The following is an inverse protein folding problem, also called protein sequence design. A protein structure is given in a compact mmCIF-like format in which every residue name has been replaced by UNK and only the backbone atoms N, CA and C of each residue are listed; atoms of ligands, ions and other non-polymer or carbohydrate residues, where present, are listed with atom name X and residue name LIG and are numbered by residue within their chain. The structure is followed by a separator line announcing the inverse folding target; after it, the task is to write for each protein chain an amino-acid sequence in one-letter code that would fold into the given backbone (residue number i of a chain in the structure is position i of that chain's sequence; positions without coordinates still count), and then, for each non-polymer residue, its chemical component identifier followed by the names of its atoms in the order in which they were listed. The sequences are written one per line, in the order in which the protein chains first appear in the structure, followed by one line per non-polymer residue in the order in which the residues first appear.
data_IF_691849133005
#
_entry.id   IF_691849133005
#
_cell.length_a   1.000
_cell.length_b   1.000
_cell.length_c   1.000
_cell.angle_alpha   90.00
_cell.angle_beta   90.00
_cell.angle_gamma   90.00
#
_symmetry.space_group_name_H-M   'P 1'
#
loop_
_entity.id
_entity.type
_entity.pdbx_description
1 polymer ?
#
# COMPACT_ATOMS: atom_id res chain seq x y z
N UNK A 1 5.85 11.18 21.45
CA UNK A 1 6.78 9.88 21.47
C UNK A 1 7.69 9.64 20.78
N UNK A 2 8.73 8.56 21.09
CA UNK A 2 10.13 8.28 20.41
C UNK A 2 9.71 6.68 20.73
N UNK A 3 8.60 5.86 20.68
CA UNK A 3 8.48 4.35 20.84
C UNK A 3 9.79 3.79 20.18
N UNK A 4 10.77 3.98 19.24
CA UNK A 4 11.45 3.24 18.27
C UNK A 4 12.60 2.64 19.61
N UNK A 5 12.82 3.62 20.10
CA UNK A 5 13.74 4.01 21.20
C UNK A 5 13.78 3.53 22.69
N UNK A 6 12.11 2.90 23.02
CA UNK A 6 11.77 1.83 24.04
C UNK A 6 12.22 0.40 24.08
N UNK A 7 13.01 0.38 25.02
CA UNK A 7 13.30 -0.99 25.21
C UNK A 7 12.66 -1.75 25.87
N UNK A 8 11.66 -1.60 27.06
CA UNK A 8 11.04 -2.49 27.43
C UNK A 8 9.94 -3.06 26.99
N UNK A 9 9.33 -2.06 26.20
CA UNK A 9 8.26 -2.72 25.24
C UNK A 9 6.69 -3.35 26.45
N UNK A 10 6.76 -2.67 27.42
CA UNK A 10 5.89 -3.40 28.74
C UNK A 10 4.63 -3.44 28.11
N UNK A 11 3.86 -2.32 26.91
CA UNK A 11 2.72 -2.49 26.19
C UNK A 11 2.32 -3.60 25.49
N UNK A 12 3.21 -4.30 25.33
CA UNK A 12 2.95 -6.02 24.58
C UNK A 12 2.18 -6.57 25.72
N UNK A 13 2.83 -6.20 27.18
CA UNK A 13 1.77 -7.08 28.46
C UNK A 13 1.05 -6.44 29.09
N UNK A 14 0.34 -5.12 28.17
CA UNK A 14 -0.86 -4.41 28.14
C UNK A 14 -0.70 -2.99 29.09
N UNK A 15 0.98 -2.69 29.47
CA UNK A 15 1.07 -1.07 29.39
C UNK A 15 0.21 -0.33 28.82
N UNK A 16 -0.63 0.76 29.42
CA UNK A 16 -0.93 1.54 28.41
C UNK A 16 -0.09 2.89 28.32
N UNK A 17 0.51 3.59 27.21
CA UNK A 17 1.38 4.24 27.09
C UNK A 17 0.97 6.08 26.80
N UNK A 18 -0.31 5.70 27.18
CA UNK A 18 -1.40 6.95 26.20
C UNK A 18 -3.19 6.35 26.31
N UNK A 19 -3.32 6.50 28.25
CA UNK A 19 -4.43 6.57 28.83
C UNK A 19 -5.27 7.80 28.30
N UNK A 20 -4.61 8.78 27.82
CA UNK A 20 -5.71 10.33 27.33
C UNK A 20 -6.27 9.77 25.74
N UNK A 21 -6.01 8.40 25.14
CA UNK A 21 -6.54 8.43 23.72
C UNK A 21 -7.17 6.98 23.73
N UNK A 22 -6.73 5.98 24.63
CA UNK A 22 -7.04 4.95 24.39
C UNK A 22 -8.80 4.58 23.97
N UNK A 23 -9.76 5.19 25.26
CA UNK A 23 -11.33 4.99 24.70
C UNK A 23 -11.58 5.65 23.34
N UNK A 24 -11.09 7.03 23.15
CA UNK A 24 -11.32 7.31 21.85
C UNK A 24 -10.86 6.54 20.30
N UNK A 25 -9.55 5.16 20.64
CA UNK A 25 -9.43 4.88 19.87
C UNK A 25 -10.35 3.07 19.63
N UNK A 26 -10.55 2.77 20.80
CA UNK A 26 -11.14 2.11 20.94
C UNK A 26 -12.81 2.32 20.62
N UNK A 27 -13.82 3.25 20.09
CA UNK A 27 -14.73 3.52 19.99
C UNK A 27 -14.05 3.88 18.23
N UNK A 28 -13.12 3.81 17.68
CA UNK A 28 -12.84 3.70 16.35
C UNK A 28 -13.01 2.48 15.69
N UNK A 29 -12.37 1.19 16.40
CA UNK A 29 -12.14 0.34 16.41
C UNK A 29 -13.74 -0.69 16.72
N UNK A 30 -14.50 0.27 17.03
CA UNK A 30 -16.08 0.03 17.38
C UNK A 30 -16.82 0.03 15.60
N UNK A 31 -16.14 0.51 15.25
CA UNK A 31 -16.94 0.90 13.74
C UNK A 31 -16.60 -0.30 12.95
N UNK A 32 -17.55 -0.69 11.88
CA UNK A 32 -18.10 -1.80 11.79
C UNK A 32 -17.07 -2.04 10.43
N UNK A 33 -16.28 -1.75 9.81
CA UNK A 33 -15.90 -1.36 9.10
C UNK A 33 -14.33 -1.71 9.37
N UNK A 34 -14.11 -0.85 10.47
CA UNK A 34 -12.74 -1.32 10.97
C UNK A 34 -12.20 -2.62 11.99
N UNK A 35 -13.63 -2.67 12.69
CA UNK A 35 -13.37 -4.19 13.56
C UNK A 35 -13.73 -4.98 12.99
N UNK A 36 -14.31 -5.21 11.21
CA UNK A 36 -13.86 -6.29 10.54
C UNK A 36 -12.75 -6.58 9.89
N UNK A 37 -12.45 -5.51 9.55
CA UNK A 37 -10.40 -5.57 9.06
C UNK A 37 -9.84 -5.99 10.19
N UNK A 38 -9.72 -5.44 11.25
CA UNK A 38 -8.77 -5.80 12.63
C UNK A 38 -9.49 -7.52 13.20
N UNK A 39 -10.07 -7.92 12.80
CA UNK A 39 -10.73 -9.35 12.83
C UNK A 39 -9.79 -10.35 12.39
N UNK A 40 -10.13 -9.97 11.25
CA UNK A 40 -9.65 -10.96 9.76
C UNK A 40 -8.12 -10.73 9.53
N UNK A 41 -7.37 -9.63 10.03
CA UNK A 41 -6.46 -9.34 9.63
C UNK A 41 -5.81 -10.67 11.04
N UNK A 42 -6.03 -10.06 12.43
CA UNK A 42 -5.62 -11.09 13.47
C UNK A 42 -5.67 -12.48 13.07
N UNK A 43 -6.72 -12.98 12.57
CA UNK A 43 -7.63 -14.32 12.16
C UNK A 43 -6.19 -14.79 11.43
N UNK A 44 -6.02 -14.38 10.26
CA UNK A 44 -4.72 -14.37 9.05
C UNK A 44 -3.36 -15.01 9.76
N UNK A 45 -3.24 -13.93 10.63
CA UNK A 45 -1.64 -13.37 11.46
C UNK A 45 -2.06 -14.56 12.65
N UNK A 46 -2.85 -14.98 13.67
CA UNK A 46 -3.10 -16.32 13.96
C UNK A 46 -2.72 -17.55 13.79
N UNK A 47 -3.63 -17.80 12.51
CA UNK A 47 -4.01 -19.14 12.13
C UNK A 47 -2.61 -19.50 10.70
N UNK A 48 -1.77 -18.40 10.66
CA UNK A 48 -0.96 -18.81 9.43
C UNK A 48 0.32 -17.90 9.26
N UNK A 49 0.72 -17.88 10.83
CA UNK A 49 1.90 -16.96 11.37
C UNK A 49 3.10 -17.96 10.66
N UNK A 50 3.74 -16.95 9.56
CA UNK A 50 4.83 -17.60 8.97
C UNK A 50 4.84 -18.99 8.15
N UNK A 51 3.25 -18.98 6.99
CA UNK A 51 3.33 -20.00 6.78
C UNK A 51 2.33 -19.31 5.32
N UNK A 52 2.33 -18.19 5.26
CA UNK A 52 1.30 -17.33 4.07
C UNK A 52 2.64 -16.11 3.50
N UNK A 53 2.25 -16.28 2.17
CA UNK A 53 3.12 -15.26 1.30
C UNK A 53 2.16 -13.91 1.21
N UNK A 54 2.65 -12.51 1.58
CA UNK A 54 1.77 -11.74 1.51
C UNK A 54 0.77 -11.70 -0.02
N UNK A 55 0.92 -12.40 -0.82
CA UNK A 55 0.18 -12.46 -1.87
C UNK A 55 -1.30 -13.50 -1.75
N UNK A 56 -0.82 -14.84 -0.89
CA UNK A 56 -1.98 -15.55 -0.05
C UNK A 56 -2.33 -14.75 1.22
N UNK A 57 -1.81 -13.88 1.75
CA UNK A 57 -2.85 -13.29 2.55
C UNK A 57 -3.36 -12.24 2.43
N UNK A 58 -3.25 -11.57 1.35
CA UNK A 58 -4.13 -10.65 0.34
C UNK A 58 -5.26 -11.35 0.01
N UNK A 59 -5.30 -11.84 -0.82
CA UNK A 59 -6.14 -13.17 -1.10
C UNK A 59 -7.15 -14.05 0.23
N UNK A 60 -6.48 -14.15 1.03
CA UNK A 60 -7.08 -14.89 2.30
C UNK A 60 -8.26 -13.59 2.79
N UNK A 61 -7.09 -12.41 2.72
CA UNK A 61 -8.30 -11.29 3.73
C UNK A 61 -9.21 -10.55 2.10
N UNK A 62 -9.45 -10.45 1.66
CA UNK A 62 -10.18 -10.81 0.65
C UNK A 62 -11.57 -10.85 0.70
N UNK A 63 -10.90 -12.60 0.59
CA UNK A 63 -12.27 -13.58 0.74
C UNK A 63 -12.79 -13.27 1.75
N UNK A 64 -12.17 -13.40 3.22
CA UNK A 64 -12.92 -13.12 4.88
C UNK A 64 -13.58 -12.08 4.51
N UNK A 65 -13.02 -10.65 4.08
CA UNK A 65 -13.77 -9.48 3.82
C UNK A 65 -14.97 -9.36 3.01
N UNK A 66 -15.26 -10.79 2.06
CA UNK A 66 -16.20 -10.73 0.99
C UNK A 66 -15.86 -9.70 -0.18
N UNK A 67 -15.13 -9.32 -0.49
CA UNK A 67 -14.63 -8.33 -1.49
C UNK A 67 -14.97 -8.69 -3.00
N UNK A 68 -14.80 -7.73 -3.98
CA UNK A 68 -15.02 -8.49 -5.04
C UNK A 68 -14.18 -7.66 -5.95
N UNK A 69 -14.43 -6.41 -5.45
CA UNK A 69 -13.58 -5.45 -6.62
C UNK A 69 -12.63 -5.24 -6.32
N UNK A 70 -11.58 -5.78 -6.91
CA UNK A 70 -10.09 -5.15 -6.19
C UNK A 70 -9.19 -4.21 -7.50
N UNK A 71 -8.76 -2.79 -7.02
CA UNK A 71 -8.09 -1.94 -7.61
C UNK A 71 -6.35 -2.30 -7.32
N UNK A 72 -5.52 -2.43 -8.91
CA UNK A 72 -4.22 -2.63 -9.23
C UNK A 72 -3.90 -0.68 -9.19
N UNK A 73 -3.18 -0.14 -8.71
CA UNK A 73 -2.62 0.97 -8.77
C UNK A 73 -1.00 1.19 -9.12
N UNK A 74 -0.68 0.64 -10.62
CA UNK A 74 0.96 0.59 -10.42
C UNK A 74 1.86 1.78 -11.68
N UNK A 75 3.05 1.85 -11.43
CA UNK A 75 3.82 2.28 -11.98
C UNK A 75 4.05 1.57 -13.28
N UNK A 76 3.79 2.01 -14.64
CA UNK A 76 4.31 2.05 -16.39
C UNK A 76 5.60 0.61 -15.62
N UNK A 77 7.09 1.52 -15.21
CA UNK A 77 8.03 0.57 -15.23
C UNK A 77 8.13 -0.41 -14.18
N UNK A 78 6.84 -0.81 -13.97
CA UNK A 78 6.41 -2.37 -13.03
C UNK A 78 5.16 -2.92 -13.45
N UNK A 79 4.46 -3.28 -15.23
CA UNK A 79 3.79 -3.47 -15.52
C UNK A 79 3.85 -4.60 -15.55
N UNK A 80 4.71 -5.51 -15.78
CA UNK A 80 4.75 -6.94 -16.16
C UNK A 80 4.62 -7.16 -14.65
N UNK A 81 5.00 -6.48 -13.47
CA UNK A 81 4.96 -7.77 -12.00
C UNK A 81 2.87 -6.88 -12.02
N UNK A 82 2.38 -6.22 -12.33
CA UNK A 82 1.24 -5.56 -11.98
C UNK A 82 0.35 -6.63 -13.03
N UNK A 83 0.41 -7.11 -14.41
CA UNK A 83 0.23 -7.83 -14.90
C UNK A 83 0.18 -9.23 -14.34
N UNK A 84 1.22 -9.80 -14.05
CA UNK A 84 0.92 -10.96 -13.14
C UNK A 84 0.08 -10.54 -11.79
N UNK A 85 0.06 -10.00 -10.90
CA UNK A 85 -1.17 -10.22 -9.88
C UNK A 85 -2.12 -9.69 -10.72
N UNK A 86 -2.68 -9.04 -11.74
CA UNK A 86 -3.66 -9.36 -12.31
C UNK A 86 -4.68 -10.29 -12.28
N UNK A 87 -3.38 -10.99 -13.39
CA UNK A 87 -4.08 -12.49 -13.73
C UNK A 87 -4.16 -13.45 -12.51
N UNK A 88 -3.30 -13.15 -11.62
CA UNK A 88 -3.60 -14.33 -10.06
C UNK A 88 -5.00 -13.81 -9.53
N UNK A 89 -5.14 -12.60 -9.55
CA UNK A 89 -5.98 -12.06 -8.75
C UNK A 89 -7.27 -12.27 -9.15
N UNK A 90 -7.64 -11.90 -10.46
CA UNK A 90 -8.70 -12.50 -11.76
C UNK A 90 -8.91 -13.52 -11.75
N UNK A 91 -8.35 -14.84 -10.97
CA UNK A 91 -9.27 -16.44 -10.94
C UNK A 91 -10.06 -15.92 -9.36
N UNK A 92 -10.32 -14.88 -8.77
CA UNK A 92 -10.90 -14.78 -7.59
C UNK A 92 -11.73 -13.68 -7.32
N UNK A 93 -11.66 -12.71 -8.27
CA UNK A 93 -11.70 -11.56 -7.85
C UNK A 93 -12.45 -10.49 -9.51
N UNK A 94 -12.90 -9.73 -9.51
CA UNK A 94 -12.91 -8.68 -10.25
C UNK A 94 -12.07 -7.73 -10.17
N UNK A 95 -11.04 -7.68 -11.08
CA UNK A 95 -9.80 -6.94 -11.09
C UNK A 95 -9.64 -5.87 -12.13
N UNK A 96 -9.64 -4.48 -11.79
CA UNK A 96 -9.50 -3.38 -12.57
C UNK A 96 -7.91 -2.67 -12.68
N UNK A 97 -6.92 -2.20 -13.82
CA UNK A 97 -5.87 -2.17 -12.64
C UNK A 97 -5.72 -0.71 -13.88
N UNK A 98 -4.60 0.54 -13.20
CA UNK A 98 -4.71 1.81 -13.80
C UNK A 98 -3.32 2.37 -13.56
N UNK A 99 -2.56 2.48 -14.90
CA UNK A 99 -1.25 2.89 -14.95
C UNK A 99 -1.01 4.28 -14.55
N UNK A 100 0.12 4.45 -13.40
CA UNK A 100 0.29 5.38 -13.36
C UNK A 100 0.74 6.97 -14.47
N UNK A 101 0.62 6.66 -15.57
CA UNK A 101 0.40 7.80 -17.15
C UNK A 101 -0.88 7.98 -17.24
N UNK A 102 -1.90 7.25 -16.29
CA UNK A 102 -3.33 7.86 -16.48
C UNK A 102 -3.53 9.07 -17.28
N UNK A 103 -4.54 9.56 -18.01
CA UNK A 103 -4.33 11.24 -18.53
C UNK A 103 -3.18 11.70 -19.33
N UNK A 104 -2.99 10.96 -19.52
CA UNK A 104 -1.31 11.32 -20.05
C UNK A 104 -0.87 12.83 -19.81
N UNK A 105 -0.83 13.53 -18.78
CA UNK A 105 -0.48 14.71 -18.27
C UNK A 105 0.41 15.35 -18.93
N UNK A 106 1.41 16.16 -19.58
CA UNK A 106 2.79 16.29 -19.69
C UNK A 106 3.71 17.35 -18.31
N UNK A 107 4.46 16.88 -18.04
CA UNK A 107 5.40 17.51 -16.80
C UNK A 107 4.91 19.25 -16.93
N UNK A 108 5.11 19.70 -18.07
CA UNK A 108 5.41 20.39 -18.21
C UNK A 108 4.16 21.21 -17.77
N UNK A 109 2.90 20.58 -17.78
CA UNK A 109 1.77 21.65 -16.93
C UNK A 109 2.19 22.27 -15.62
N UNK A 110 3.16 21.52 -15.19
CA UNK A 110 2.94 21.93 -13.65
C UNK A 110 4.58 22.29 -13.04
N UNK A 111 5.64 22.38 -14.03
CA UNK A 111 6.52 22.69 -14.31
C UNK A 111 7.71 21.41 -13.72
N UNK A 112 7.21 20.39 -13.70
CA UNK A 112 8.27 19.01 -13.33
C UNK A 112 9.39 18.70 -13.94
N UNK A 113 10.01 17.99 -12.94
CA UNK A 113 11.30 17.58 -13.60
C UNK A 113 11.19 16.71 -14.23
N UNK A 114 11.84 16.72 -15.82
CA UNK A 114 11.72 15.81 -17.15
C UNK A 114 13.32 14.85 -16.77
N UNK A 115 13.23 13.43 -16.81
CA UNK A 115 13.94 12.87 -16.73
C UNK A 115 14.63 12.72 -18.21
N UNK A 116 14.06 13.37 -19.08
CA UNK A 116 14.61 13.38 -20.75
C UNK A 116 14.32 14.62 -21.38
N UNK A 117 14.95 15.92 -21.09
CA UNK A 117 14.99 17.03 -21.55
C UNK A 117 14.74 17.53 -22.99
N UNK A 118 13.99 17.85 -23.05
CA UNK A 118 13.65 18.35 -24.84
C UNK A 118 12.19 17.51 -25.18
N UNK A 119 12.03 16.40 -24.54
CA UNK A 119 11.02 15.31 -24.70
C UNK A 119 9.95 15.63 -24.19
N UNK A 120 8.44 15.48 -24.48
CA UNK A 120 6.98 15.30 -24.11
C UNK A 120 6.94 14.00 -23.09
N UNK A 121 6.93 14.69 -21.75
CA UNK A 121 7.12 13.33 -21.04
C UNK A 121 6.22 13.64 -20.00
N UNK A 122 4.77 12.21 -20.24
CA UNK A 122 3.78 12.80 -19.27
C UNK A 122 4.60 12.32 -17.82
N UNK A 123 3.77 12.94 -16.77
CA UNK A 123 4.18 13.06 -15.20
C UNK A 123 3.42 11.52 -15.21
N UNK A 124 3.86 11.11 -13.66
CA UNK A 124 2.78 10.58 -13.11
C UNK A 124 1.84 11.03 -12.16
N UNK A 125 0.07 10.39 -12.31
CA UNK A 125 -1.10 10.70 -11.90
C UNK A 125 -1.61 10.19 -10.63
N UNK A 126 -1.31 9.88 -9.76
CA UNK A 126 -1.71 8.75 -8.39
C UNK A 126 -3.06 9.38 -7.98
N UNK A 127 -3.80 10.99 -8.20
CA UNK A 127 -4.53 11.34 -8.13
C UNK A 127 -5.67 10.85 -9.30
N UNK A 128 -5.35 10.69 -10.76
CA UNK A 128 -6.19 10.33 -11.17
C UNK A 128 -6.37 8.76 -11.37
N UNK A 129 -5.29 7.66 -10.63
CA UNK A 129 -5.19 6.37 -10.59
C UNK A 129 -6.54 6.53 -9.18
N UNK A 130 -6.48 6.70 -7.95
CA UNK A 130 -7.65 6.76 -7.04
C UNK A 130 -8.96 7.33 -7.54
N UNK A 131 -8.79 8.18 -8.22
CA UNK A 131 -10.62 8.65 -8.66
C UNK A 131 -10.97 7.68 -9.84
N UNK A 132 -10.26 7.26 -10.84
CA UNK A 132 -10.78 5.71 -11.58
C UNK A 132 -11.27 4.92 -10.61
N UNK A 133 -10.55 4.25 -9.53
CA UNK A 133 -10.94 3.39 -8.91
C UNK A 133 -11.93 4.34 -8.01
N UNK A 134 -12.01 4.74 -7.56
CA UNK A 134 -13.25 5.50 -6.53
C UNK A 134 -14.53 5.68 -7.94
N UNK A 135 -14.37 5.88 -8.46
CA UNK A 135 -15.37 5.63 -9.36
C UNK A 135 -16.15 3.92 -9.64
N UNK A 136 -14.95 3.11 -9.89
CA UNK A 136 -15.43 1.78 -10.05
C UNK A 136 -16.10 1.03 -9.20
N UNK A 137 -15.87 1.77 -7.56
CA UNK A 137 -15.73 1.63 -6.27
C UNK A 137 -15.67 0.14 -6.05
N UNK A 138 -13.82 -0.40 -6.15
CA UNK A 138 -13.06 -1.22 -5.39
C UNK A 138 -13.20 -1.13 -3.78
N UNK A 139 -13.45 -2.50 -3.78
CA UNK A 139 -13.53 -2.67 -2.65
C UNK A 139 -11.71 -2.98 -1.28
N UNK A 140 -10.86 -2.83 -2.23
CA UNK A 140 -9.70 -2.67 -2.10
C UNK A 140 -8.55 -2.06 -2.78
N UNK A 141 -7.55 -1.32 -2.87
CA UNK A 141 -6.44 -0.93 -3.90
C UNK A 141 -4.97 -1.30 -3.30
N UNK A 142 -4.24 -1.84 -4.34
CA UNK A 142 -3.26 -2.44 -3.87
C UNK A 142 -2.35 -1.76 -5.36
N UNK A 143 -1.37 -1.03 -4.11
CA UNK A 143 -0.27 -0.57 -4.73
C UNK A 143 1.11 -1.43 -5.20
N UNK A 144 1.06 -1.32 -6.67
CA UNK A 144 2.11 -1.95 -7.39
C UNK A 144 2.95 -1.05 -7.70
N UNK A 145 4.21 -0.62 -6.72
CA UNK A 145 5.45 0.48 -6.67
C UNK A 145 5.51 2.02 -7.99
N UNK A 146 4.28 2.19 -7.29
CA UNK A 146 4.11 3.65 -7.06
C UNK A 146 6.03 4.41 -6.25
N UNK A 147 6.28 5.29 -7.36
CA UNK A 147 7.20 6.41 -6.58
C UNK A 147 6.93 6.47 -5.06
N UNK A 148 7.90 7.23 -4.02
CA UNK A 148 7.82 8.16 -2.89
C UNK A 148 7.23 9.15 -3.41
N UNK A 149 5.93 9.88 -2.64
CA UNK A 149 5.45 11.19 -2.89
C UNK A 149 3.80 10.38 -3.52
N UNK A 150 3.97 9.96 -4.99
CA UNK A 150 2.52 9.18 -5.58
C UNK A 150 2.31 8.47 -5.16
N UNK A 151 2.66 7.68 -3.96
CA UNK A 151 2.28 6.59 -2.92
C UNK A 151 1.27 7.24 -2.15
N UNK A 152 1.64 7.76 -1.36
CA UNK A 152 1.36 9.01 -0.67
C UNK A 152 0.34 9.69 -0.80
N UNK A 153 -0.07 10.34 -2.22
CA UNK A 153 -1.08 10.87 -3.03
C UNK A 153 -1.84 10.02 -3.20
N UNK A 154 -1.87 8.35 -3.55
CA UNK A 154 -2.67 7.64 -3.99
C UNK A 154 -3.66 7.28 -3.01
N UNK A 155 -3.06 7.02 -1.46
CA UNK A 155 -3.26 7.05 -0.37
C UNK A 155 -4.24 7.95 0.62
N UNK A 156 -3.75 9.15 -0.19
CA UNK A 156 -4.70 10.05 0.64
C UNK A 156 -6.12 10.52 -0.25
N UNK A 157 -6.35 9.97 -1.33
CA UNK A 157 -7.56 10.38 -2.61
C UNK A 157 -7.82 9.08 -2.38
N UNK A 158 -7.79 7.88 -2.27
CA UNK A 158 -8.13 6.63 -2.42
C UNK A 158 -9.11 6.32 -1.86
N UNK A 159 -10.73 5.77 -1.49
CA UNK A 159 -11.61 5.78 -1.09
C UNK A 159 -11.71 4.68 0.00
N UNK A 160 -11.12 3.69 -0.95
CA UNK A 160 -11.20 2.22 -0.79
C UNK A 160 -9.88 2.09 0.49
N UNK A 161 -9.82 1.39 0.99
CA UNK A 161 -8.69 0.91 1.70
C UNK A 161 -7.52 0.55 0.84
N UNK A 162 -5.99 0.67 0.97
CA UNK A 162 -5.11 0.73 0.39
C UNK A 162 -4.11 -0.08 1.04
N UNK A 163 -2.94 -1.25 0.23
CA UNK A 163 -2.43 -1.43 1.38
C UNK A 163 -1.64 -1.54 -0.20
N UNK A 164 0.21 -1.96 0.21
CA UNK A 164 1.10 -1.90 -0.53
C UNK A 164 1.74 -3.06 -1.23
N UNK A 165 1.56 -3.97 -2.04
CA UNK A 165 2.30 -5.21 -2.56
C UNK A 165 3.75 -5.08 -2.90
N UNK A 166 4.11 -4.25 -3.85
CA UNK A 166 5.81 -4.02 -4.10
C UNK A 166 5.69 -2.20 -3.24
N UNK A 167 6.71 -2.25 -2.50
CA UNK A 167 7.34 -0.61 -2.65
C UNK A 167 8.38 -0.36 -3.63
N UNK A 168 8.55 0.68 -4.04
CA UNK A 168 9.42 1.06 -4.92
C UNK A 168 11.00 0.90 -4.44
N UNK A 169 11.63 0.48 -5.09
CA UNK A 169 13.02 0.36 -4.73
C UNK A 169 13.71 -0.21 -6.25
N UNK A 170 14.83 0.65 -7.15
CA UNK A 170 14.74 -0.15 -8.13
C UNK A 170 16.23 -0.75 -7.81
N UNK A 171 16.48 -0.07 -6.93
CA UNK A 171 18.55 -0.86 -6.29
C UNK A 171 18.63 -1.82 -5.76
N UNK A 172 17.36 -1.84 -4.93
CA UNK A 172 17.49 -3.15 -3.65
C UNK A 172 16.08 -4.24 -4.72
N UNK A 173 16.20 -3.99 -5.22
CA UNK A 173 15.10 -4.97 -6.12
C UNK A 173 13.89 -5.16 -5.70
N UNK A 174 13.36 -4.15 -4.94
CA UNK A 174 12.09 -3.92 -4.10
C UNK A 174 12.21 -4.19 -2.66
N UNK A 175 13.14 -4.24 -1.78
CA UNK A 175 13.56 -4.73 -0.36
C UNK A 175 13.79 -3.71 0.07
N UNK A 176 13.36 -2.50 0.35
CA UNK A 176 13.95 -1.24 0.88
C UNK A 176 14.62 -2.01 2.21
N UNK A 177 14.27 -2.70 3.27
CA UNK A 177 14.82 -3.06 4.43
C UNK A 177 16.19 -3.15 4.10
N UNK A 178 15.93 -3.58 2.78
CA UNK A 178 18.05 -3.97 2.59
C UNK A 178 19.14 -2.64 2.53
N UNK A 179 18.54 -1.86 2.62
CA UNK A 179 19.34 -0.30 3.16
C UNK A 179 19.75 -0.63 4.67
N UNK A 180 18.37 -0.57 5.56
CA UNK A 180 19.21 -0.58 7.32
C UNK A 180 19.35 -1.62 7.64
N UNK A 181 19.98 -2.69 6.68
CA UNK A 181 20.32 -4.28 7.18
C UNK A 181 21.95 -4.00 6.97
N UNK A 182 22.27 -3.39 5.36
CA UNK A 182 23.74 -2.70 5.25
C UNK A 182 24.50 -2.22 6.54
N UNK A 183 25.55 -2.81 6.71
CA UNK A 183 26.41 -2.23 7.74
C UNK A 183 27.26 -0.93 7.22
N UNK A 184 27.21 -0.46 6.06
CA UNK A 184 27.33 0.63 5.39
C UNK A 184 26.07 1.63 6.26
N UNK A 185 25.24 1.79 5.86
CA UNK A 185 24.39 2.71 6.05
C UNK A 185 24.08 2.64 7.32
N UNK A 186 24.48 1.58 8.28
CA UNK A 186 24.40 1.45 9.51
C UNK A 186 25.39 2.87 10.43
N UNK A 187 26.47 2.70 9.81
CA UNK A 187 27.88 3.29 10.56
C UNK A 187 27.68 4.71 9.75
N UNK A 188 27.16 5.24 8.22
CA UNK A 188 27.66 6.26 7.66
C UNK A 188 26.17 7.02 7.61
N UNK A 189 25.12 6.99 8.55
CA UNK A 189 24.07 7.58 8.29
C UNK A 189 23.75 7.49 9.46
#
# INVERSE_FOLDING_TARGET
MKCSKCIKKLCYVGKNCREDIKEKIMDEYKKEENLKIAKVSSYIEGAYYMRKTRLEEIIEFCKLMDYKKIGIAFCIGLENEAKILDNILSKYFEVYSVCCKVCGIDKDVFELKKIHEGEKEAMCNPIGQAEILNEIRTDLNIIVGLCIGHDILFQKYSKAPTTTFIVKDRVLAHNTAGAIYSKYYLKNC
#
